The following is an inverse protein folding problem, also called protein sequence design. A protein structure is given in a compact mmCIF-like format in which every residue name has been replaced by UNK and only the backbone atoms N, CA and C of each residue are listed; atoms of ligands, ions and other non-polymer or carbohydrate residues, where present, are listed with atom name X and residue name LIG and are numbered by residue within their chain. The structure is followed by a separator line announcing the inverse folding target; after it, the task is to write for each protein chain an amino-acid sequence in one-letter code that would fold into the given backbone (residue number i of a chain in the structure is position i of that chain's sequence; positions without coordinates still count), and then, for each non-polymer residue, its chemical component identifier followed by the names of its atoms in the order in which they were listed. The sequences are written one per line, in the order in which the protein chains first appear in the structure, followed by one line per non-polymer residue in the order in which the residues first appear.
data_IF_947042559474
#
_entry.id   IF_947042559474
#
_cell.length_a   1.000
_cell.length_b   1.000
_cell.length_c   1.000
_cell.angle_alpha   90.00
_cell.angle_beta   90.00
_cell.angle_gamma   90.00
#
_symmetry.space_group_name_H-M   'P 1'
#
loop_
_entity.id
_entity.type
_entity.pdbx_description
1 polymer ?
#
# COMPACT_ATOMS: atom_id res chain seq x y z
N UNK A 1 -3.77 -12.61 0.39
CA UNK A 1 -3.77 -11.71 0.92
C UNK A 1 -2.90 -11.41 1.89
N UNK A 2 -2.48 -10.22 2.06
CA UNK A 2 -1.00 -9.85 2.42
C UNK A 2 -1.28 -8.96 4.04
N UNK A 3 -1.30 -9.67 5.13
CA UNK A 3 -1.05 -9.65 6.16
C UNK A 3 -0.56 -7.91 7.02
N UNK A 4 -0.96 -7.21 7.34
CA UNK A 4 -0.62 -5.85 7.63
C UNK A 4 0.87 -5.61 8.35
N UNK A 5 1.10 -6.90 9.25
CA UNK A 5 2.65 -6.67 9.76
C UNK A 5 3.40 -7.13 8.84
N UNK A 6 3.25 -8.04 7.95
CA UNK A 6 4.12 -8.42 6.67
C UNK A 6 4.21 -7.02 5.93
N UNK A 7 3.33 -6.30 5.51
CA UNK A 7 3.19 -5.22 4.58
C UNK A 7 4.50 -4.15 5.20
N UNK A 8 4.26 -3.86 6.63
CA UNK A 8 5.16 -3.06 7.51
C UNK A 8 6.48 -3.49 7.47
N UNK A 9 6.63 -4.34 7.58
CA UNK A 9 8.52 -4.83 7.31
C UNK A 9 8.89 -4.43 5.86
N UNK A 10 8.22 -5.18 5.28
CA UNK A 10 8.65 -4.60 3.70
C UNK A 10 8.90 -3.09 3.82
N UNK A 11 7.94 -2.02 4.16
CA UNK A 11 7.99 -0.77 3.73
C UNK A 11 9.07 -0.04 4.71
N UNK A 12 9.25 -0.41 5.57
CA UNK A 12 10.93 -0.09 6.46
C UNK A 12 12.13 -1.05 6.19
N UNK A 13 12.07 -1.94 5.03
CA UNK A 13 12.96 -2.29 4.62
C UNK A 13 12.91 -1.46 3.43
N UNK A 14 12.55 -1.26 2.80
CA UNK A 14 12.50 -0.30 1.60
C UNK A 14 12.90 1.06 1.60
N UNK A 15 12.41 1.88 3.23
CA UNK A 15 12.94 3.00 3.72
C UNK A 15 14.20 3.09 4.09
N UNK A 16 14.67 1.66 4.64
CA UNK A 16 16.36 1.67 4.85
C UNK A 16 17.01 1.05 3.84
N UNK A 17 16.62 1.22 2.39
CA UNK A 17 16.98 0.45 1.40
C UNK A 17 17.01 1.91 0.68
N UNK A 18 16.50 3.00 1.01
CA UNK A 18 16.80 4.66 0.94
C UNK A 18 15.43 4.16 -0.72
N UNK A 19 14.63 3.85 -1.04
CA UNK A 19 13.48 3.61 -1.74
C UNK A 19 12.58 5.23 -1.76
N UNK A 20 12.13 5.51 -2.89
CA UNK A 20 11.60 6.86 -2.79
C UNK A 20 9.93 6.99 -2.98
N UNK A 21 9.79 5.63 -3.80
CA UNK A 21 8.22 5.73 -4.06
C UNK A 21 7.91 4.44 -4.30
N UNK A 22 6.24 4.18 -3.54
CA UNK A 22 5.73 2.71 -3.30
C UNK A 22 4.62 2.76 -4.61
N UNK A 23 4.39 2.04 -5.05
CA UNK A 23 2.85 1.75 -6.29
C UNK A 23 2.11 0.94 -5.90
N UNK A 24 1.26 0.88 -5.55
CA UNK A 24 0.02 -0.12 -5.34
C UNK A 24 -0.39 0.15 -6.72
N UNK A 25 -0.22 -1.83 -7.18
CA UNK A 25 -0.31 -2.10 -8.36
C UNK A 25 -0.47 -3.96 -7.92
N UNK A 26 -1.47 -4.14 -8.79
CA UNK A 26 -1.52 -5.75 -8.98
C UNK A 26 -3.06 -6.09 -9.89
N UNK A 27 -2.88 -7.60 -10.49
CA UNK A 27 -3.79 -7.79 -10.97
C UNK A 27 -5.29 -8.26 -11.15
N UNK A 28 -5.63 -7.58 -9.45
CA UNK A 28 -7.13 -7.73 -8.65
C UNK A 28 -6.76 -6.36 -8.34
N UNK A 29 -8.28 -5.36 -8.10
CA UNK A 29 -8.17 -4.64 -7.38
C UNK A 29 -7.66 -4.04 -6.20
N UNK A 30 -7.28 -3.17 -6.15
CA UNK A 30 -5.99 -3.41 -4.55
C UNK A 30 -7.76 -3.32 -3.20
N UNK A 31 -8.38 -2.21 -3.90
CA UNK A 31 -9.46 -2.02 -2.58
C UNK A 31 -9.81 -3.14 -2.02
N UNK A 32 -10.00 -4.35 -2.51
CA UNK A 32 -10.34 -5.79 -1.89
C UNK A 32 -9.56 -6.43 -0.80
N UNK A 33 -8.53 -5.53 -0.46
CA UNK A 33 -7.68 -5.87 0.93
C UNK A 33 -8.32 -5.18 1.97
N UNK A 34 -8.73 -5.75 2.67
CA UNK A 34 -8.98 -4.68 3.92
C UNK A 34 -8.95 -4.08 4.91
N UNK A 35 -7.19 -4.25 4.78
CA UNK A 35 -6.16 -3.09 4.97
C UNK A 35 -5.49 -2.56 4.09
N UNK A 36 -6.13 -1.73 3.04
CA UNK A 36 -5.62 -1.34 2.00
C UNK A 36 -5.23 0.20 2.48
N UNK A 37 -6.06 0.79 3.16
CA UNK A 37 -6.41 2.30 4.09
C UNK A 37 -5.07 2.10 4.54
N UNK A 38 -5.22 1.41 6.12
CA UNK A 38 -3.96 1.44 6.84
C UNK A 38 -2.82 0.85 6.33
N UNK A 39 -2.66 0.57 5.06
CA UNK A 39 -1.26 0.02 4.71
C UNK A 39 -0.90 1.41 3.66
N UNK A 40 -2.15 2.03 3.09
CA UNK A 40 -1.91 3.53 2.85
C UNK A 40 -1.42 4.41 3.72
N UNK A 41 -2.30 4.66 5.02
CA UNK A 41 -1.60 5.58 5.78
C UNK A 41 -0.01 5.20 6.54
N UNK A 42 0.03 4.52 6.41
CA UNK A 42 1.12 3.75 7.22
C UNK A 42 2.24 4.12 6.29
N UNK A 43 2.55 3.85 4.61
CA UNK A 43 3.56 4.32 3.58
C UNK A 43 3.43 6.23 3.58
N UNK A 44 2.26 6.72 3.54
CA UNK A 44 2.24 8.12 3.67
C UNK A 44 2.82 8.63 4.93
N UNK A 45 2.84 7.96 5.91
CA UNK A 45 2.98 8.53 7.32
C UNK A 45 5.34 8.27 7.47
N UNK A 46 5.29 7.22 6.78
CA UNK A 46 6.50 6.98 6.44
C UNK A 46 7.49 8.04 5.76
N UNK A 47 7.30 8.56 4.50
CA UNK A 47 7.06 10.00 3.84
C UNK A 47 7.49 9.75 2.10
N UNK A 48 6.74 8.27 2.33
CA UNK A 48 6.73 8.10 0.73
C UNK A 48 6.21 8.61 -0.68
N UNK A 49 6.48 9.07 -1.64
CA UNK A 49 5.87 8.93 -2.72
C UNK A 49 4.87 7.53 -2.96
N UNK A 50 3.75 8.31 -2.74
CA UNK A 50 2.37 6.72 -3.16
C UNK A 50 1.98 6.91 -4.13
N UNK A 51 1.56 5.98 -5.45
CA UNK A 51 0.54 6.21 -6.29
C UNK A 51 -0.10 4.86 -6.11
N UNK A 52 -1.00 5.09 -6.24
CA UNK A 52 -2.10 3.82 -6.40
C UNK A 52 -2.64 3.92 -7.88
N UNK A 53 -2.64 2.90 -8.18
CA UNK A 53 -3.28 2.06 -9.37
C UNK A 53 -4.87 1.64 -9.43
N UNK A 54 -5.63 1.93 -9.47
CA UNK A 54 -7.38 1.52 -9.12
C UNK A 54 -7.71 1.40 -10.67
N UNK A 55 -8.86 0.43 -10.58
CA UNK A 55 -9.72 0.47 -11.57
C UNK A 55 -11.07 1.51 -11.96
N UNK A 56 -11.14 2.05 -10.36
CA UNK A 56 -12.47 3.09 -10.24
C UNK A 56 -13.89 2.33 -9.74
N UNK A 57 -14.18 1.10 -10.19
CA UNK A 57 -15.26 0.04 -10.09
C UNK A 57 -15.03 -0.20 -8.72
N UNK A 58 -14.52 -0.48 -8.14
CA UNK A 58 -14.94 -1.21 -6.43
C UNK A 58 -14.13 0.28 -5.44
N UNK A 59 -15.06 0.89 -4.97
CA UNK A 59 -14.44 2.11 -3.84
C UNK A 59 -13.87 1.17 -2.61
N UNK A 60 -12.70 1.44 -1.54
CA UNK A 60 -12.81 0.86 -0.42
C UNK A 60 -13.94 0.00 -0.18
N UNK A 61 -14.50 -0.96 0.89
CA UNK A 61 -15.29 -0.85 1.98
C UNK A 61 -14.71 -0.38 3.46
N UNK A 62 -15.48 0.51 4.24
CA UNK A 62 -15.88 0.59 4.95
C UNK A 62 -15.33 -0.28 6.37
#
# INVERSE_FOLDING_TARGET
NMSIENFKKIIDNALNSGVKKIVFSGWGEPTMNPYILDMLYYVKSKGFSTVLNTNGMTPPRP
#
